data_IF_004121859822
#
_entry.id   IF_004121859822
#
_cell.length_a   1.000
_cell.length_b   1.000
_cell.length_c   1.000
_cell.angle_alpha   90.00
_cell.angle_beta   90.00
_cell.angle_gamma   90.00
#
_symmetry.space_group_name_H-M   'P 1'
#
loop_
_entity.id
_entity.type
_entity.pdbx_description
1 polymer ?
#
# COMPACT_ATOMS: atom_id res chain seq x y z
N UNK A 1 66.57 -20.08 16.36
CA UNK A 1 65.98 -18.90 16.96
C UNK A 1 64.16 -19.00 16.34
N UNK A 2 63.75 -18.85 17.43
CA UNK A 2 62.19 -19.12 17.52
C UNK A 2 61.67 -17.82 16.59
N UNK A 3 60.63 -18.16 16.01
CA UNK A 3 59.25 -17.20 16.07
C UNK A 3 57.82 -18.05 15.67
N UNK A 4 57.15 -18.49 16.68
CA UNK A 4 55.61 -18.85 16.14
C UNK A 4 55.05 -17.54 16.18
N UNK A 5 54.14 -17.51 15.58
CA UNK A 5 52.88 -16.97 15.67
C UNK A 5 52.12 -16.45 14.29
N UNK A 6 50.86 -17.53 13.70
CA UNK A 6 49.77 -17.20 13.76
C UNK A 6 49.05 -16.15 13.31
N UNK A 7 48.56 -16.43 11.89
CA UNK A 7 47.58 -15.28 11.39
C UNK A 7 46.57 -16.07 10.35
N UNK A 8 45.92 -17.07 11.07
CA UNK A 8 44.75 -17.56 10.38
C UNK A 8 43.25 -16.65 11.09
N UNK A 9 42.86 -16.09 9.70
CA UNK A 9 41.99 -15.49 9.94
C UNK A 9 41.84 -13.87 9.23
N UNK A 10 40.65 -14.72 7.88
CA UNK A 10 40.64 -13.34 6.89
C UNK A 10 39.20 -14.31 5.96
N UNK A 11 38.35 -15.17 6.08
CA UNK A 11 38.14 -15.91 5.67
C UNK A 11 36.25 -14.78 6.27
N UNK A 12 36.21 -13.38 5.18
CA UNK A 12 35.27 -12.56 5.99
C UNK A 12 34.55 -12.27 4.62
N UNK A 13 33.82 -13.38 3.94
CA UNK A 13 32.51 -13.26 3.60
C UNK A 13 32.11 -12.26 3.33
N UNK A 14 32.03 -11.43 2.65
CA UNK A 14 31.00 -10.18 2.70
C UNK A 14 30.04 -10.77 1.55
N UNK A 15 28.66 -10.82 3.01
CA UNK A 15 27.40 -11.37 2.30
C UNK A 15 27.05 -10.29 2.72
N UNK A 16 26.70 -9.71 1.08
CA UNK A 16 26.00 -8.84 0.41
C UNK A 16 24.13 -8.98 0.78
N UNK A 17 23.92 -8.64 2.01
CA UNK A 17 22.34 -8.95 2.04
C UNK A 17 21.99 -7.12 1.56
N UNK A 18 21.88 -6.86 0.53
CA UNK A 18 20.93 -6.28 0.06
C UNK A 18 19.54 -6.73 0.17
N UNK A 19 19.19 -6.90 1.78
CA UNK A 19 18.14 -6.35 1.73
C UNK A 19 17.32 -4.99 0.92
N UNK A 20 16.71 -5.40 -0.24
CA UNK A 20 16.00 -4.67 -1.20
C UNK A 20 14.80 -3.79 -0.01
N UNK A 21 14.50 -3.11 0.60
CA UNK A 21 13.82 -2.66 1.10
C UNK A 21 12.98 -1.79 0.06
N UNK A 22 12.57 -2.23 -0.86
CA UNK A 22 11.85 -2.12 -1.85
C UNK A 22 10.87 -2.07 -0.64
N UNK A 23 10.30 -0.25 -0.33
CA UNK A 23 8.61 -0.09 -0.30
C UNK A 23 8.38 -0.53 -1.45
N UNK A 24 7.78 -1.58 -1.77
CA UNK A 24 6.70 -1.72 -2.39
C UNK A 24 6.05 -1.23 -2.29
N UNK A 25 5.49 0.09 -3.25
CA UNK A 25 4.12 0.46 -3.28
C UNK A 25 3.32 0.28 -2.35
N UNK A 26 3.09 0.59 -1.22
CA UNK A 26 2.18 0.09 -0.18
C UNK A 26 1.22 1.04 -0.35
N UNK A 27 0.02 0.71 -1.08
CA UNK A 27 -0.84 2.34 -1.36
C UNK A 27 -1.67 2.57 -0.05
N UNK A 28 -1.33 3.78 0.22
CA UNK A 28 -1.16 3.95 1.74
C UNK A 28 -2.08 4.02 2.37
N UNK A 29 -1.90 3.67 3.85
CA UNK A 29 -3.18 3.39 5.04
C UNK A 29 -3.91 4.50 5.13
N UNK A 30 -4.50 4.82 5.50
CA UNK A 30 -5.49 5.79 6.14
C UNK A 30 -4.76 6.69 6.69
N UNK A 31 -4.31 7.91 6.69
CA UNK A 31 -3.49 8.81 7.71
C UNK A 31 -4.81 9.54 8.40
N UNK A 32 -4.07 10.46 9.12
CA UNK A 32 -5.17 10.93 10.32
C UNK A 32 -4.45 12.29 10.80
N UNK A 33 -5.04 13.71 10.47
CA UNK A 33 -4.30 14.47 11.67
C UNK A 33 -4.61 14.18 12.83
N UNK A 34 -3.73 15.72 13.75
CA UNK A 34 -3.44 15.59 15.43
C UNK A 34 -5.38 16.01 15.70
N UNK A 35 -6.19 16.50 14.47
CA UNK A 35 -7.92 16.57 15.13
C UNK A 35 -8.47 15.17 14.50
N UNK A 36 -7.82 13.93 14.50
CA UNK A 36 -8.60 12.96 13.84
C UNK A 36 -9.34 12.90 12.25
N UNK A 37 -9.05 14.03 11.57
CA UNK A 37 -9.61 14.60 10.33
C UNK A 37 -8.29 13.66 8.99
N UNK A 38 -9.52 12.34 8.64
CA UNK A 38 -8.50 11.75 7.44
C UNK A 38 -8.12 12.99 6.44
N UNK A 39 -6.71 12.42 5.48
CA UNK A 39 -6.01 13.07 5.10
C UNK A 39 -6.57 12.65 3.78
N UNK A 40 -6.05 13.61 2.70
CA UNK A 40 -6.39 12.64 1.66
C UNK A 40 -5.60 11.68 1.34
N UNK A 41 -5.89 10.10 0.91
CA UNK A 41 -4.94 8.89 0.66
C UNK A 41 -4.42 9.17 -0.64
N UNK A 42 -3.32 9.03 -0.73
CA UNK A 42 -2.31 9.20 -1.77
C UNK A 42 -1.55 7.44 -2.06
N UNK A 43 -1.96 7.55 -3.86
CA UNK A 43 -1.63 6.28 -4.21
C UNK A 43 -3.21 5.38 -4.09
N UNK A 44 -4.42 5.77 -3.67
CA UNK A 44 -5.43 4.63 -3.76
C UNK A 44 -5.43 4.48 -4.62
N UNK A 45 -5.08 4.26 -5.79
CA UNK A 45 -5.49 3.69 -7.44
C UNK A 45 -5.20 2.55 -7.27
N UNK A 46 -4.41 2.04 -6.64
CA UNK A 46 -3.21 0.85 -6.36
C UNK A 46 -4.02 -0.13 -5.49
N UNK A 47 -5.11 0.33 -4.24
CA UNK A 47 -5.49 0.01 -3.45
C UNK A 47 -6.85 -1.34 -4.62
N UNK A 48 -7.77 -2.18 -3.60
CA UNK A 48 -8.59 -3.25 -4.38
C UNK A 48 -9.55 -2.38 -4.93
N UNK A 49 -9.52 -2.25 -6.39
CA UNK A 49 -10.71 -1.98 -6.98
C UNK A 49 -12.15 -2.86 -6.74
N UNK A 50 -13.13 -2.49 -5.99
CA UNK A 50 -14.65 -3.51 -5.95
C UNK A 50 -15.29 -3.00 -6.81
N UNK A 51 -15.52 -2.42 -7.29
CA UNK A 51 -16.65 -1.46 -8.98
C UNK A 51 -16.59 -0.57 -9.30
N UNK A 52 -16.71 -0.07 -10.02
CA UNK A 52 -17.39 0.79 -10.82
C UNK A 52 -18.72 1.28 -10.93
N UNK A 53 -19.63 1.80 -10.99
CA UNK A 53 -20.62 2.56 -11.30
C UNK A 53 -20.61 4.43 -12.13
N UNK A 54 -21.94 3.88 -12.80
CA UNK A 54 -21.82 5.54 -13.62
C UNK A 54 -23.84 6.41 -13.52
N UNK A 55 -24.10 7.08 -13.10
CA UNK A 55 -24.70 7.90 -12.99
C UNK A 55 -24.95 8.70 -14.00
N UNK A 56 -25.47 8.77 -15.18
CA UNK A 56 -25.38 9.65 -16.35
C UNK A 56 -25.98 11.10 -16.18
N UNK A 57 -25.56 12.50 -16.62
CA UNK A 57 -26.48 13.52 -16.14
C UNK A 57 -27.87 13.30 -17.04
N UNK A 58 -27.59 12.58 -18.57
CA UNK A 58 -29.21 12.56 -19.00
C UNK A 58 -29.92 11.87 -18.72
N UNK A 59 -29.81 11.00 -17.55
CA UNK A 59 -30.81 10.36 -17.24
C UNK A 59 -31.03 10.73 -15.81
N UNK A 60 -30.65 12.12 -14.93
CA UNK A 60 -30.78 12.76 -14.14
C UNK A 60 -31.14 13.93 -14.25
N UNK A 61 -32.47 14.25 -15.08
CA UNK A 61 -32.80 15.99 -14.94
C UNK A 61 -31.56 16.63 -15.92
N UNK A 62 -30.55 16.30 -16.62
CA UNK A 62 -29.19 17.22 -16.96
C UNK A 62 -28.44 17.54 -15.57
N UNK A 63 -28.52 16.73 -14.38
CA UNK A 63 -27.66 17.18 -13.71
C UNK A 63 -27.48 15.85 -12.63
N UNK A 64 -26.58 15.10 -12.52
CA UNK A 64 -26.56 13.93 -11.41
C UNK A 64 -26.01 14.37 -9.98
N UNK A 65 -26.49 13.91 -8.82
CA UNK A 65 -26.12 14.51 -7.54
C UNK A 65 -24.65 14.29 -7.53
N UNK A 66 -24.00 13.50 -8.13
CA UNK A 66 -22.36 12.72 -8.16
C UNK A 66 -22.04 13.05 -9.39
N UNK A 67 -20.20 13.38 -9.31
CA UNK A 67 -19.60 13.22 -11.16
C UNK A 67 -20.34 11.94 -11.29
N UNK A 68 -20.56 11.79 -13.07
CA UNK A 68 -21.02 10.47 -13.66
C UNK A 68 -20.69 9.16 -12.76
N UNK A 69 -19.06 9.14 -13.30
CA UNK A 69 -18.31 7.83 -12.90
C UNK A 69 -17.49 7.81 -11.83
N UNK A 70 -18.03 7.07 -11.34
CA UNK A 70 -17.14 6.88 -9.66
C UNK A 70 -16.56 5.09 -9.87
N UNK A 71 -15.34 5.02 -9.64
CA UNK A 71 -14.59 4.06 -9.37
C UNK A 71 -13.96 3.72 -7.96
N UNK A 72 -15.22 3.32 -6.65
CA UNK A 72 -14.59 2.68 -5.66
C UNK A 72 -13.27 1.74 -5.00
N UNK A 73 -12.87 1.87 -4.23
CA UNK A 73 -11.82 1.07 -3.82
C UNK A 73 -11.91 0.80 -2.28
N UNK A 74 -11.22 0.14 -2.13
CA UNK A 74 -10.71 -0.28 -0.35
C UNK A 74 -9.24 -1.03 -0.34
N UNK A 75 -9.12 -0.59 0.95
CA UNK A 75 -7.22 -0.79 1.33
C UNK A 75 -7.23 -2.23 1.44
N UNK A 76 -6.24 -2.71 0.90
CA UNK A 76 -5.86 -4.03 0.94
C UNK A 76 -5.61 -5.07 2.32
N UNK A 77 -5.77 -3.94 3.26
CA UNK A 77 -5.74 -4.86 4.56
C UNK A 77 -7.42 -5.08 4.86
N UNK A 78 -8.26 -4.02 4.71
CA UNK A 78 -9.49 -4.42 5.26
C UNK A 78 -10.18 -5.75 4.26
N UNK A 79 -10.19 -5.50 2.45
CA UNK A 79 -10.20 -6.31 1.58
C UNK A 79 -9.91 -7.64 2.33
N UNK A 80 -8.31 -7.59 2.52
CA UNK A 80 -8.35 -9.04 3.32
C UNK A 80 -8.85 -9.91 4.13
N UNK A 81 -8.87 -8.67 5.36
CA UNK A 81 -10.46 -8.93 6.15
C UNK A 81 -11.36 -9.59 5.83
N UNK A 82 -12.13 -8.64 5.15
CA UNK A 82 -13.41 -8.55 4.21
C UNK A 82 -13.33 -10.23 3.50
N UNK A 83 -12.74 -11.05 2.70
CA UNK A 83 -12.47 -11.97 2.06
C UNK A 83 -12.50 -12.76 3.26
N UNK A 84 -12.54 -12.93 4.47
CA UNK A 84 -11.97 -14.04 5.45
C UNK A 84 -13.12 -13.80 6.44
N UNK A 85 -13.80 -12.85 6.28
CA UNK A 85 -15.12 -13.04 7.43
C UNK A 85 -16.61 -12.50 6.91
N UNK A 86 -16.69 -11.60 5.80
CA UNK A 86 -17.29 -11.15 5.42
C UNK A 86 -17.66 -9.79 5.69
N UNK A 87 -17.19 -9.11 6.63
CA UNK A 87 -17.15 -8.20 7.39
C UNK A 87 -16.06 -6.94 7.30
N UNK A 88 -16.16 -5.84 7.90
CA UNK A 88 -15.55 -4.55 7.74
C UNK A 88 -15.07 -4.07 9.12
#
# INVERSE_FOLDING_TARGET
>A
MNFRKQLTGGLSSLILSAVMSGSLLAAGVAEFNDKGELLLPKNYREWVMVGTQVTPNELNDGKAPFTEIRTVYVDPESYAHWKKTGEF
#
